data_IF_252080587437
#
_entry.id   IF_252080587437
#
_cell.length_a   1.000
_cell.length_b   1.000
_cell.length_c   1.000
_cell.angle_alpha   90.00
_cell.angle_beta   90.00
_cell.angle_gamma   90.00
#
_symmetry.space_group_name_H-M   'P 1'
#
loop_
_entity.id
_entity.type
_entity.pdbx_description
1 polymer ?
#
# COMPACT_ATOMS: atom_id res chain seq x y z
N UNK A 1 2.53 21.64 -1.00
CA UNK A 1 2.63 21.83 0.75
C UNK A 1 3.29 20.32 0.99
N UNK A 2 4.53 20.30 1.56
CA UNK A 2 5.11 19.01 2.42
C UNK A 2 4.35 18.81 3.50
N UNK A 3 3.78 17.85 3.71
CA UNK A 3 2.87 17.62 4.75
C UNK A 3 3.91 16.59 6.12
N UNK A 4 3.25 16.51 7.54
CA UNK A 4 4.25 15.80 8.69
C UNK A 4 4.43 14.54 8.22
N UNK A 5 3.57 13.83 7.06
CA UNK A 5 2.99 12.47 7.13
C UNK A 5 4.16 12.01 5.30
N UNK A 6 4.61 12.79 4.61
CA UNK A 6 5.04 12.62 3.34
C UNK A 6 5.93 11.67 3.58
N UNK A 7 6.98 11.66 5.00
CA UNK A 7 8.42 11.62 4.99
C UNK A 7 7.48 9.58 5.54
N UNK A 8 6.73 9.67 6.86
CA UNK A 8 6.40 8.42 6.34
C UNK A 8 5.28 7.29 5.15
N UNK A 9 4.69 8.22 4.36
CA UNK A 9 4.13 7.57 3.33
C UNK A 9 5.66 7.25 2.72
N UNK A 10 6.06 7.89 1.86
CA UNK A 10 7.61 7.45 1.62
C UNK A 10 8.25 6.34 1.92
N UNK A 11 8.32 5.84 3.13
CA UNK A 11 9.05 5.25 3.62
C UNK A 11 7.91 3.70 3.27
N UNK A 12 6.58 3.52 3.57
CA UNK A 12 5.89 2.75 3.49
C UNK A 12 5.81 2.17 2.39
N UNK A 13 5.50 3.36 1.14
CA UNK A 13 5.49 3.06 0.11
C UNK A 13 6.70 2.30 -0.88
N UNK A 14 7.87 2.44 -0.03
CA UNK A 14 9.16 1.71 -0.22
C UNK A 14 9.24 -0.04 0.16
N UNK A 15 8.75 0.34 1.47
CA UNK A 15 8.43 -1.38 2.16
C UNK A 15 7.68 -2.19 1.78
N UNK A 16 6.33 -1.35 0.92
CA UNK A 16 5.33 -2.44 0.09
C UNK A 16 5.84 -2.63 -1.16
N UNK A 17 7.27 -1.71 -1.93
CA UNK A 17 7.47 -1.88 -3.10
C UNK A 17 8.45 -3.23 -2.85
N UNK A 18 9.54 -3.85 -2.12
CA UNK A 18 10.11 -3.89 -1.55
C UNK A 18 9.50 -5.50 -1.29
N UNK A 19 8.21 -6.10 -0.73
CA UNK A 19 7.32 -6.93 -0.65
C UNK A 19 6.72 -7.18 -1.41
N UNK A 20 6.23 -6.27 -2.72
CA UNK A 20 5.85 -7.04 -3.65
C UNK A 20 6.97 -7.49 -4.48
N UNK A 21 7.82 -7.24 -4.89
CA UNK A 21 9.02 -7.68 -5.39
C UNK A 21 9.64 -9.37 -4.80
N UNK A 22 9.52 -9.56 -3.33
CA UNK A 22 9.72 -10.84 -3.09
C UNK A 22 8.34 -11.38 -3.11
N UNK A 23 7.21 -10.88 -2.80
CA UNK A 23 6.18 -12.09 -3.68
C UNK A 23 6.50 -12.45 -4.73
N UNK A 24 6.95 -11.39 -5.84
CA UNK A 24 7.19 -11.68 -7.31
C UNK A 24 8.33 -13.13 -7.39
N UNK A 25 9.11 -12.83 -6.49
CA UNK A 25 10.23 -14.03 -6.81
C UNK A 25 9.90 -15.00 -6.21
N UNK A 26 9.28 -15.35 -5.42
CA UNK A 26 9.02 -16.51 -4.46
C UNK A 26 7.71 -17.10 -5.33
N UNK A 27 7.06 -16.80 -6.16
CA UNK A 27 5.94 -16.97 -7.28
C UNK A 27 6.21 -17.61 -8.37
N UNK A 28 8.09 -16.87 -9.08
CA UNK A 28 8.59 -17.12 -10.14
C UNK A 28 9.66 -18.76 -9.42
N UNK A 29 9.59 -19.04 -8.36
CA UNK A 29 10.64 -19.86 -8.05
C UNK A 29 9.84 -20.81 -7.97
N UNK A 30 8.21 -21.21 -7.84
CA UNK A 30 7.33 -22.09 -7.44
C UNK A 30 6.90 -22.75 -8.98
N UNK A 31 7.01 -21.18 -10.03
CA UNK A 31 6.75 -21.87 -11.10
C UNK A 31 7.82 -22.32 -11.56
N UNK A 32 9.30 -22.80 -11.73
CA UNK A 32 10.32 -22.86 -11.69
C UNK A 32 10.12 -24.57 -11.49
N UNK A 33 9.91 -24.44 -10.00
CA UNK A 33 9.60 -25.80 -9.08
C UNK A 33 8.51 -26.60 -9.70
N UNK A 34 7.67 -26.18 -10.40
CA UNK A 34 6.30 -26.94 -11.05
C UNK A 34 6.88 -27.57 -12.46
N UNK A 35 7.71 -26.60 -13.00
CA UNK A 35 8.38 -27.24 -14.54
C UNK A 35 9.13 -28.30 -14.43
N UNK A 36 9.96 -28.42 -13.09
CA UNK A 36 10.68 -29.06 -12.73
C UNK A 36 9.88 -30.33 -12.81
N UNK A 37 9.44 -30.45 -11.94
CA UNK A 37 8.60 -31.38 -12.04
C UNK A 37 7.58 -32.02 -13.18
N UNK A 38 7.04 -31.23 -13.64
CA UNK A 38 6.50 -31.58 -14.83
C UNK A 38 7.86 -32.50 -15.95
N UNK A 39 8.81 -31.82 -15.50
CA UNK A 39 9.87 -32.78 -16.47
C UNK A 39 10.29 -33.66 -16.29
N UNK A 40 11.00 -34.36 -14.91
CA UNK A 40 10.49 -35.46 -14.07
C UNK A 40 9.66 -35.93 -14.39
N UNK A 41 8.36 -35.83 -14.44
CA UNK A 41 7.12 -36.64 -14.53
C UNK A 41 6.80 -36.94 -15.96
N UNK A 42 7.49 -36.31 -16.68
CA UNK A 42 7.55 -36.86 -19.03
C UNK A 42 8.55 -38.12 -18.45
N UNK A 43 10.16 -37.66 -17.89
CA UNK A 43 10.97 -38.54 -17.79
C UNK A 43 10.56 -40.19 -17.55
N UNK A 44 9.81 -39.71 -16.50
CA UNK A 44 9.11 -41.25 -15.63
C UNK A 44 8.61 -41.56 -16.72
N UNK A 45 7.62 -41.14 -17.47
CA UNK A 45 6.43 -41.93 -18.40
C UNK A 45 7.16 -42.37 -19.66
N UNK A 46 8.42 -41.66 -19.46
CA UNK A 46 9.54 -42.28 -21.10
C UNK A 46 9.91 -43.52 -20.70
N UNK A 47 10.55 -43.68 -19.30
CA UNK A 47 10.97 -44.37 -19.32
C UNK A 47 10.77 -46.15 -18.75
N UNK A 48 9.66 -45.60 -18.27
CA UNK A 48 8.53 -46.92 -17.57
C UNK A 48 8.24 -47.06 -19.14
N UNK A 49 7.74 -46.66 -20.09
CA UNK A 49 7.22 -46.79 -21.33
C UNK A 49 8.57 -48.34 -21.77
N UNK A 50 9.76 -47.94 -21.89
CA UNK A 50 10.98 -48.58 -22.55
C UNK A 50 11.07 -49.75 -21.82
N UNK A 51 11.08 -49.74 -19.97
CA UNK A 51 11.76 -50.87 -19.51
C UNK A 51 9.98 -51.81 -19.53
N UNK A 52 8.83 -51.24 -19.90
CA UNK A 52 7.68 -52.12 -19.57
C UNK A 52 7.82 -53.15 -21.60
N UNK A 53 8.61 -52.44 -22.15
CA UNK A 53 8.27 -53.18 -23.56
C UNK A 53 9.96 -53.77 -23.94
N UNK A 54 10.70 -53.97 -22.85
CA UNK A 54 11.88 -54.73 -22.59
C UNK A 54 12.20 -55.74 -21.15
N UNK A 55 11.91 -56.84 -20.98
CA UNK A 55 11.66 -57.30 -19.90
C UNK A 55 12.95 -57.70 -19.04
N UNK A 56 13.99 -57.49 -19.96
CA UNK A 56 15.15 -57.41 -19.93
C UNK A 56 16.24 -56.08 -19.18
N UNK A 57 15.48 -55.16 -19.61
CA UNK A 57 15.72 -54.03 -18.70
C UNK A 57 14.89 -53.08 -17.25
N UNK A 58 15.55 -53.24 -16.24
CA UNK A 58 14.85 -52.96 -15.00
C UNK A 58 14.99 -51.50 -14.63
N UNK A 59 13.69 -50.78 -14.49
CA UNK A 59 13.59 -49.39 -14.17
C UNK A 59 13.65 -49.06 -12.47
N UNK A 60 13.53 -49.89 -11.62
CA UNK A 60 13.75 -49.77 -9.98
C UNK A 60 14.77 -48.74 -9.39
N UNK A 61 15.69 -49.12 -9.82
CA UNK A 61 16.63 -47.86 -9.39
C UNK A 61 16.65 -46.30 -10.23
N UNK A 62 15.87 -46.35 -11.29
CA UNK A 62 15.65 -45.29 -11.55
C UNK A 62 14.31 -44.37 -10.99
N UNK A 63 13.37 -45.00 -10.61
CA UNK A 63 12.38 -45.08 -9.99
C UNK A 63 12.04 -44.45 -9.10
N UNK A 64 13.49 -45.05 -8.27
CA UNK A 64 13.69 -44.66 -6.60
C UNK A 64 14.18 -43.15 -6.74
N UNK A 65 15.38 -43.03 -7.33
CA UNK A 65 15.75 -41.78 -7.62
C UNK A 65 14.78 -40.42 -7.96
N UNK A 66 14.09 -40.79 -9.03
CA UNK A 66 12.25 -40.32 -9.44
C UNK A 66 11.91 -39.71 -7.83
N UNK A 67 11.52 -40.93 -7.26
CA UNK A 67 10.62 -40.84 -6.63
C UNK A 67 11.18 -39.77 -5.22
N UNK A 68 12.57 -40.29 -5.04
CA UNK A 68 13.52 -39.25 -4.08
C UNK A 68 13.27 -37.64 -4.35
N UNK A 69 13.52 -37.59 -5.91
CA UNK A 69 13.57 -36.18 -6.29
C UNK A 69 12.10 -35.25 -6.61
N UNK A 70 11.19 -36.29 -6.38
CA UNK A 70 10.16 -35.90 -6.25
C UNK A 70 9.50 -35.35 -5.18
N UNK A 71 10.07 -35.88 -4.04
CA UNK A 71 9.97 -35.67 -2.47
C UNK A 71 10.57 -34.50 -2.10
N UNK A 72 11.91 -34.19 -2.32
CA UNK A 72 12.54 -33.34 -2.30
C UNK A 72 12.12 -31.65 -3.20
N UNK A 73 11.83 -31.79 -4.24
CA UNK A 73 10.68 -31.19 -5.10
C UNK A 73 9.37 -30.45 -4.02
N UNK A 74 8.64 -30.92 -4.27
CA UNK A 74 7.55 -31.08 -3.10
C UNK A 74 8.00 -30.77 -1.86
N UNK A 75 8.92 -30.94 -0.74
CA UNK A 75 9.29 -30.39 0.29
C UNK A 75 9.71 -28.79 -0.49
N UNK A 76 10.59 -28.51 -0.80
CA UNK A 76 10.87 -27.18 -1.67
C UNK A 76 9.46 -26.55 -1.80
N UNK A 77 8.62 -27.07 -2.68
CA UNK A 77 7.50 -26.05 -2.80
C UNK A 77 6.63 -25.67 -1.46
N UNK A 78 6.38 -26.38 -0.89
CA UNK A 78 5.69 -26.30 0.38
C UNK A 78 6.23 -25.41 1.47
N UNK A 79 7.77 -25.25 1.15
CA UNK A 79 8.51 -24.03 2.20
C UNK A 79 8.16 -22.75 1.14
N UNK A 80 8.38 -22.58 0.01
CA UNK A 80 8.00 -21.39 -0.94
C UNK A 80 6.64 -21.14 -0.50
N UNK A 81 5.46 -21.84 -0.62
CA UNK A 81 4.24 -21.96 -1.05
C UNK A 81 4.40 -21.37 1.08
N UNK A 82 5.04 -21.46 1.69
CA UNK A 82 4.61 -21.19 3.53
C UNK A 82 5.58 -19.78 3.58
N UNK A 83 6.47 -19.25 2.59
CA UNK A 83 6.90 -17.62 2.73
C UNK A 83 6.29 -17.53 1.47
N UNK A 84 5.56 -17.47 0.90
CA UNK A 84 4.58 -16.46 0.02
C UNK A 84 3.27 -16.42 0.93
N UNK A 85 3.10 -17.13 1.64
CA UNK A 85 1.42 -16.82 2.70
C UNK A 85 2.37 -15.96 3.50
N UNK A 86 3.50 -15.99 3.98
CA UNK A 86 3.68 -15.06 5.03
C UNK A 86 4.15 -13.89 4.37
N UNK A 87 4.83 -13.68 3.19
CA UNK A 87 4.81 -12.30 2.36
C UNK A 87 3.56 -11.66 2.10
N UNK A 88 2.51 -12.22 1.99
CA UNK A 88 1.51 -11.76 1.55
C UNK A 88 0.60 -11.52 2.70
N UNK A 89 0.75 -12.02 3.94
CA UNK A 89 -0.04 -11.67 5.27
C UNK A 89 0.61 -10.18 5.28
N UNK A 90 2.20 -10.09 5.13
CA UNK A 90 3.07 -8.88 5.28
C UNK A 90 2.45 -7.55 4.33
N UNK A 91 2.10 -8.29 3.62
CA UNK A 91 1.73 -6.94 1.87
C UNK A 91 0.41 -6.56 2.78
N UNK A 92 -0.81 -7.73 3.12
CA UNK A 92 -1.96 -6.96 3.88
C UNK A 92 -1.54 -6.19 4.93
N UNK A 93 -0.60 -5.95 5.75
CA UNK A 93 -0.72 -5.34 7.22
C UNK A 93 -0.38 -4.16 6.62
N UNK A 94 1.05 -4.39 6.08
CA UNK A 94 1.77 -3.26 5.45
C UNK A 94 0.62 -2.22 3.93
N UNK A 95 -0.13 -2.55 3.60
CA UNK A 95 -1.37 -2.07 2.87
C UNK A 95 -2.01 -1.51 4.16
N UNK A 96 -2.69 -2.00 5.06
CA UNK A 96 -3.29 -1.18 5.71
C UNK A 96 -3.03 -0.29 6.96
N UNK A 97 -1.48 -0.50 7.10
CA UNK A 97 -0.83 0.65 7.66
C UNK A 97 -0.42 2.07 6.13
N UNK A 98 -0.28 1.36 5.23
CA UNK A 98 -0.54 2.87 4.34
C UNK A 98 -1.36 3.29 3.73
N UNK A 99 -2.76 2.75 4.11
CA UNK A 99 -4.05 3.54 3.99
C UNK A 99 -4.35 3.83 5.42
N UNK A 100 -4.03 3.83 6.43
CA UNK A 100 -4.24 4.64 7.41
C UNK A 100 -3.33 5.78 7.60
N UNK A 101 -2.50 6.02 7.12
CA UNK A 101 -1.62 7.46 6.86
C UNK A 101 -2.05 8.16 6.22
N UNK A 102 -2.42 7.45 5.25
CA UNK A 102 -2.91 8.23 3.71
C UNK A 102 -4.02 8.66 4.77
N UNK A 103 -5.16 8.38 4.97
CA UNK A 103 -6.14 8.85 5.73
C UNK A 103 -5.86 10.06 6.81
N UNK A 104 -5.16 9.90 7.04
CA UNK A 104 -5.02 10.91 8.34
C UNK A 104 -3.74 12.09 7.46
N UNK A 105 -3.43 11.91 6.50
CA UNK A 105 -2.74 13.01 5.70
C UNK A 105 -3.53 14.14 5.14
N UNK A 106 -4.87 12.87 4.35
CA UNK A 106 -6.11 13.60 3.73
C UNK A 106 -7.28 14.47 4.62
N UNK A 107 -6.82 14.06 6.07
CA UNK A 107 -8.04 14.85 6.92
C UNK A 107 -7.15 16.00 7.85
N UNK A 108 -5.72 15.75 7.20
CA UNK A 108 -4.85 16.98 8.02
C UNK A 108 -5.02 18.37 6.72
N UNK A 109 -4.83 17.50 5.55
CA UNK A 109 -5.40 18.46 4.69
C UNK A 109 -6.66 18.94 4.98
N UNK A 110 -7.26 18.43 4.53
CA UNK A 110 -9.28 19.18 5.09
C UNK A 110 -8.90 19.83 6.03
N UNK A 111 -8.05 19.96 7.46
CA UNK A 111 -8.32 20.58 8.63
C UNK A 111 -7.34 21.92 8.22
N UNK A 112 -6.33 21.70 7.79
CA UNK A 112 -5.69 23.43 7.28
C UNK A 112 -6.44 23.90 6.32
N UNK A 113 -6.94 23.19 5.45
CA UNK A 113 -7.90 24.41 4.62
C UNK A 113 -9.27 24.82 5.33
N UNK A 114 -9.70 24.21 5.93
CA UNK A 114 -10.97 24.78 7.05
C UNK A 114 -10.16 25.64 7.55
N UNK A 115 -8.94 25.00 8.93
CA UNK A 115 -8.52 26.71 9.66
C UNK A 115 -8.44 27.66 8.55
N UNK A 116 -7.58 27.48 6.74
CA UNK A 116 -7.23 29.23 6.08
C UNK A 116 -8.52 29.77 6.11
N UNK A 117 -9.99 29.03 5.87
CA UNK A 117 -10.98 29.73 5.57
C UNK A 117 -11.63 30.11 6.62
N UNK A 118 -11.56 29.57 7.88
CA UNK A 118 -12.24 30.09 9.02
C UNK A 118 -10.96 31.66 9.53
N UNK A 119 -9.54 31.64 9.27
CA UNK A 119 -9.11 32.74 9.20
C UNK A 119 -9.56 33.65 8.50
N UNK A 120 -9.48 33.23 7.27
CA UNK A 120 -9.93 34.42 6.34
C UNK A 120 -11.62 35.23 6.20
N UNK A 121 -12.49 34.18 6.55
CA UNK A 121 -13.78 34.85 7.28
C UNK A 121 -13.54 35.63 8.38
N UNK A 122 -12.70 35.44 9.53
CA UNK A 122 -12.32 35.95 10.42
C UNK A 122 -12.13 37.40 10.34
N UNK A 123 -11.24 37.66 9.38
CA UNK A 123 -10.02 38.67 9.22
C UNK A 123 -11.39 39.88 8.57
N UNK A 124 -12.65 39.18 7.72
CA UNK A 124 -13.21 39.80 6.65
C UNK A 124 -14.75 40.66 8.11
N UNK A 125 -14.71 39.46 8.71
CA UNK A 125 -15.42 40.04 9.88
C UNK A 125 -14.97 41.05 11.02
N UNK A 126 -14.08 40.85 10.98
CA UNK A 126 -13.24 42.11 11.99
C UNK A 126 -13.02 43.68 10.82
N UNK A 127 -13.14 43.39 9.95
CA UNK A 127 -12.97 44.84 8.55
C UNK A 127 -14.31 45.03 8.57
N UNK A 128 -15.41 44.43 8.69
CA UNK A 128 -16.72 44.74 8.67
C UNK A 128 -16.72 45.42 9.25
N UNK A 129 -16.64 44.62 10.62
CA UNK A 129 -17.26 45.29 12.41
C UNK A 129 -16.16 46.76 12.23
N UNK A 130 -15.11 46.43 11.90
CA UNK A 130 -14.45 48.13 12.06
C UNK A 130 -14.62 49.38 11.40
N UNK A 131 -15.18 48.67 10.02
CA UNK A 131 -16.32 49.78 9.02
C UNK A 131 -17.27 50.21 9.40
N UNK A 132 -18.39 49.13 10.05
CA UNK A 132 -19.63 49.92 10.90
C UNK A 132 -19.24 50.41 12.71
N UNK A 133 -18.50 50.13 13.23
CA UNK A 133 -17.99 50.89 14.09
C UNK A 133 -17.45 52.66 13.88
N UNK A 134 -16.78 52.58 12.57
CA UNK A 134 -16.44 54.12 12.03
C UNK A 134 -17.78 54.91 11.66
N UNK A 135 -18.82 54.05 11.21
CA UNK A 135 -19.84 54.62 10.63
C UNK A 135 -20.99 54.80 11.72
N UNK A 136 -21.25 54.76 12.59
CA UNK A 136 -21.75 54.51 13.84
C UNK A 136 -21.19 55.96 14.35
N UNK A 137 -19.75 56.14 14.70
CA UNK A 137 -18.75 56.87 15.29
C UNK A 137 -19.14 58.52 14.60
N UNK A 138 -18.68 58.40 13.11
CA UNK A 138 -19.18 59.29 12.05
C UNK A 138 -21.08 59.96 12.63
N UNK A 139 -22.07 58.82 12.21
CA UNK A 139 -23.04 59.36 12.11
C UNK A 139 -23.31 60.04 13.81
N UNK A 140 -22.88 59.79 15.27
CA UNK A 140 -22.63 60.16 16.26
C UNK A 140 -21.99 61.87 16.63
N UNK A 141 -20.83 62.01 15.63
CA UNK A 141 -20.63 63.37 15.63
C UNK A 141 -20.95 64.00 14.66
N UNK A 142 -21.81 63.62 13.57
CA UNK A 142 -22.33 64.92 12.41
C UNK A 142 -24.00 64.89 13.63
N UNK A 143 -24.39 64.10 13.95
CA UNK A 143 -24.93 64.59 15.41
C UNK A 143 -25.32 65.84 15.56
N UNK A 144 -24.23 65.90 16.97
CA UNK A 144 -23.53 66.46 17.65
C UNK A 144 -23.41 68.01 16.97
N UNK A 145 -22.71 67.77 16.02
CA UNK A 145 -22.36 69.27 15.21
C UNK A 145 -23.77 70.15 15.16
N UNK A 146 -24.69 69.37 14.18
CA UNK A 146 -26.28 69.75 13.96
C UNK A 146 -27.06 70.45 15.18
N UNK A 147 -26.56 69.54 16.82
CA UNK A 147 -27.05 70.08 17.74
C UNK A 147 -26.41 71.36 18.38
N UNK A 148 -25.22 71.80 18.25
CA UNK A 148 -24.84 73.27 18.21
C UNK A 148 -24.88 73.98 17.31
N UNK A 149 -25.52 73.96 16.33
CA UNK A 149 -25.94 74.71 15.39
C UNK A 149 -27.07 74.80 15.56
N UNK A 150 -28.29 74.64 16.34
CA UNK A 150 -29.37 75.44 16.23
C UNK A 150 -29.32 75.63 17.80
N UNK A 151 -28.60 75.63 18.73
CA UNK A 151 -28.67 76.76 19.46
C UNK A 151 -28.32 78.14 20.09
#
# INVERSE_FOLDING_TARGET
MITPYDAALRLRMREMDDVRLSISVEVNQIIVLDRHRDTIDRSVQQEMSVAGSDPMLSAHAFAGRMRAQRDALGRERSARDGRLAALRAQAAEAYGALRAIEGAALRHREDVTRAAAIAEQSQMDDFAAAGFARSIQAARRARAIGKERCG
#
